data_IF_910560290639
#
_entry.id   IF_910560290639
#
_cell.length_a   1.000
_cell.length_b   1.000
_cell.length_c   1.000
_cell.angle_alpha   90.00
_cell.angle_beta   90.00
_cell.angle_gamma   90.00
#
_symmetry.space_group_name_H-M   'P 1'
#
loop_
_entity.id
_entity.type
_entity.pdbx_description
1 polymer ?
#
# COMPACT_ATOMS: atom_id res chain seq x y z
N UNK A 1 7.56 15.55 10.35
CA UNK A 1 6.25 15.84 11.20
C UNK A 1 6.19 14.28 12.31
N UNK A 2 6.07 14.32 13.29
CA UNK A 2 5.66 12.82 13.55
C UNK A 2 4.12 13.12 13.93
N UNK A 3 3.45 13.19 13.76
CA UNK A 3 1.71 13.34 13.80
C UNK A 3 0.80 12.97 12.87
N UNK A 4 0.03 12.54 12.79
CA UNK A 4 -0.52 11.76 11.11
C UNK A 4 -2.14 13.08 11.23
N UNK A 5 -2.38 13.57 12.63
CA UNK A 5 -3.54 15.00 12.44
C UNK A 5 -3.00 15.51 11.47
N UNK A 6 -1.07 16.54 11.97
CA UNK A 6 -1.08 17.44 10.93
C UNK A 6 -0.66 16.73 9.21
N UNK A 7 -0.57 15.86 9.39
CA UNK A 7 -0.19 15.37 7.27
C UNK A 7 -1.46 15.70 7.09
N UNK A 8 -2.47 14.84 7.70
CA UNK A 8 -3.95 14.43 7.05
C UNK A 8 -4.51 15.97 7.18
N UNK A 9 -4.27 17.26 7.32
CA UNK A 9 -4.86 18.20 7.90
C UNK A 9 -5.13 19.23 6.00
N UNK A 10 -5.76 19.04 5.51
CA UNK A 10 -6.13 19.82 4.41
C UNK A 10 -5.40 19.04 3.18
N UNK A 11 -4.95 17.90 3.94
CA UNK A 11 -4.46 17.08 2.37
C UNK A 11 -5.44 16.46 1.28
N UNK A 12 -5.00 16.45 0.18
CA UNK A 12 -5.83 16.00 -1.16
C UNK A 12 -5.68 14.68 -1.21
N UNK A 13 -4.43 13.58 -1.16
CA UNK A 13 -4.75 11.97 -1.09
C UNK A 13 -3.87 12.26 0.11
N UNK A 14 -4.53 10.73 0.92
CA UNK A 14 -4.01 10.15 2.41
C UNK A 14 -3.43 8.81 1.71
N UNK A 15 -1.99 8.10 2.60
CA UNK A 15 -1.69 6.71 1.91
C UNK A 15 -0.95 6.39 3.49
N UNK A 16 -2.13 6.06 4.44
CA UNK A 16 -1.54 5.41 5.45
C UNK A 16 -1.30 3.58 5.03
N UNK A 17 -0.10 3.53 5.60
CA UNK A 17 0.16 1.60 5.72
C UNK A 17 0.78 1.72 6.62
N UNK A 18 1.28 0.51 7.87
CA UNK A 18 2.16 0.41 8.50
C UNK A 18 3.71 -0.03 8.09
N UNK A 19 4.73 0.01 8.34
CA UNK A 19 5.97 -0.26 7.90
C UNK A 19 6.81 -0.79 9.03
N UNK A 20 7.43 -1.81 9.31
CA UNK A 20 8.94 -1.91 10.68
C UNK A 20 10.31 -0.79 10.27
N UNK A 21 10.73 -0.33 11.33
CA UNK A 21 11.51 0.44 11.31
C UNK A 21 12.65 -0.14 10.17
N UNK A 22 13.08 0.90 9.92
CA UNK A 22 14.42 0.07 9.34
C UNK A 22 15.60 -0.53 10.43
N UNK A 23 16.04 -0.01 11.17
CA UNK A 23 16.84 -0.60 12.09
C UNK A 23 16.47 -2.40 12.44
N UNK A 24 14.83 -2.06 12.88
CA UNK A 24 14.48 -3.51 13.50
C UNK A 24 14.85 -4.58 12.04
N UNK A 25 14.51 -4.33 11.06
CA UNK A 25 15.09 -4.72 9.38
C UNK A 25 15.76 -5.07 9.15
N UNK A 26 17.38 -4.35 9.53
CA UNK A 26 18.56 -4.84 9.31
C UNK A 26 18.49 -6.32 10.34
N UNK A 27 18.46 -5.93 11.63
CA UNK A 27 18.87 -6.78 12.89
C UNK A 27 18.21 -8.13 12.30
N UNK A 28 16.37 -8.42 11.99
CA UNK A 28 15.87 -9.35 11.50
C UNK A 28 16.85 -9.81 10.52
N UNK A 29 17.35 -8.82 9.37
CA UNK A 29 18.00 -9.46 8.67
C UNK A 29 19.25 -10.17 8.91
N UNK A 30 20.00 -9.72 9.98
CA UNK A 30 21.19 -10.61 10.41
C UNK A 30 21.10 -11.98 11.17
N UNK A 31 19.89 -11.89 11.83
CA UNK A 31 19.35 -13.10 12.63
C UNK A 31 18.46 -13.79 11.44
N UNK A 32 18.35 -13.56 10.73
CA UNK A 32 18.08 -14.65 9.28
C UNK A 32 19.33 -15.37 8.31
N UNK A 33 19.99 -14.68 8.42
CA UNK A 33 21.41 -15.07 7.69
C UNK A 33 22.20 -16.17 8.27
N UNK A 34 21.96 -16.04 10.05
CA UNK A 34 22.18 -16.87 10.56
C UNK A 34 21.72 -17.93 11.16
N UNK A 35 20.51 -18.14 10.85
CA UNK A 35 19.21 -18.87 11.07
C UNK A 35 18.35 -19.18 12.44
N UNK A 36 19.01 -17.60 13.33
CA UNK A 36 18.85 -17.64 14.50
C UNK A 36 17.15 -17.63 15.04
N UNK A 37 16.24 -18.60 15.08
CA UNK A 37 15.10 -18.54 15.28
C UNK A 37 14.59 -18.15 16.50
N UNK A 38 15.18 -18.23 17.82
CA UNK A 38 15.21 -17.71 19.33
C UNK A 38 15.05 -15.96 19.16
N UNK A 39 16.11 -15.97 18.11
CA UNK A 39 16.54 -14.34 18.23
C UNK A 39 15.08 -13.44 17.05
N UNK A 40 15.06 -14.50 16.63
CA UNK A 40 13.77 -13.51 15.21
C UNK A 40 12.22 -13.37 16.33
N UNK A 41 11.74 -14.51 16.86
CA UNK A 41 10.94 -14.61 18.04
C UNK A 41 10.85 -13.69 18.81
N UNK A 42 12.13 -13.42 19.08
CA UNK A 42 12.14 -12.46 20.63
C UNK A 42 12.06 -10.90 19.93
N UNK A 43 12.80 -10.58 18.59
CA UNK A 43 12.27 -9.41 17.61
C UNK A 43 11.36 -9.32 17.37
N UNK A 44 10.65 -10.24 17.19
CA UNK A 44 9.10 -10.34 16.66
C UNK A 44 8.46 -9.62 18.01
N UNK A 45 8.46 -10.19 19.07
CA UNK A 45 7.31 -10.03 20.48
C UNK A 45 7.95 -8.41 20.85
N UNK A 46 9.12 -7.95 20.75
CA UNK A 46 9.54 -7.01 20.95
C UNK A 46 8.49 -5.27 20.12
N UNK A 47 9.06 -5.64 18.56
CA UNK A 47 7.98 -4.96 17.88
C UNK A 47 6.35 -4.96 17.80
N UNK A 48 6.02 -5.98 18.00
CA UNK A 48 4.55 -5.69 18.78
C UNK A 48 4.36 -5.52 19.56
N UNK A 49 5.23 -5.27 21.03
CA UNK A 49 5.32 -4.30 22.22
C UNK A 49 5.50 -3.11 21.80
N UNK A 50 5.99 -2.66 21.36
CA UNK A 50 6.67 -1.12 20.49
C UNK A 50 5.43 -0.81 20.11
N UNK A 51 4.67 -1.12 18.58
CA UNK A 51 3.66 -0.44 17.89
C UNK A 51 2.38 -0.84 18.65
N UNK A 52 2.34 -1.48 19.60
CA UNK A 52 1.13 -1.28 20.36
C UNK A 52 0.59 0.32 21.05
N UNK A 53 2.12 0.53 21.30
CA UNK A 53 1.82 2.15 21.72
C UNK A 53 1.59 3.22 20.81
N UNK A 54 0.89 2.95 19.38
CA UNK A 54 0.56 3.19 18.46
C UNK A 54 -0.28 3.25 17.91
N UNK A 55 -1.44 2.30 18.84
CA UNK A 55 -2.50 1.81 18.08
C UNK A 55 -3.38 3.10 17.58
N UNK A 56 -3.44 4.53 18.10
CA UNK A 56 -4.22 5.46 17.75
C UNK A 56 -3.66 6.20 16.29
N UNK A 57 -2.87 4.79 15.49
CA UNK A 57 -2.45 5.33 14.36
C UNK A 57 -3.29 4.22 13.33
N UNK A 58 -4.31 5.28 12.73
CA UNK A 58 -5.41 4.52 12.17
C UNK A 58 -6.11 5.77 11.35
N UNK A 59 -6.60 5.50 10.06
CA UNK A 59 -6.93 6.08 9.19
C UNK A 59 -8.92 6.36 9.53
N UNK A 60 -9.06 7.24 10.34
CA UNK A 60 -11.09 7.06 11.16
C UNK A 60 -11.21 7.91 9.94
N UNK A 61 -12.56 7.89 10.23
CA UNK A 61 -14.05 9.17 9.58
C UNK A 61 -13.24 10.19 10.17
N UNK A 62 -12.97 10.42 11.57
CA UNK A 62 -12.33 11.98 12.15
C UNK A 62 -11.02 12.37 11.58
N UNK A 63 -10.00 11.94 11.47
CA UNK A 63 -9.25 12.38 10.56
C UNK A 63 -9.04 12.44 8.85
N UNK A 64 -10.48 11.47 7.96
CA UNK A 64 -10.83 11.84 6.71
C UNK A 64 -11.58 13.55 6.57
N UNK A 65 -12.29 13.77 7.93
CA UNK A 65 -13.30 15.47 7.85
C UNK A 65 -11.84 15.66 7.83
N UNK A 66 -10.63 15.76 8.40
CA UNK A 66 -9.98 16.73 8.10
C UNK A 66 -9.30 17.62 6.86
N UNK A 67 -9.29 16.42 6.37
CA UNK A 67 -8.57 16.38 4.75
C UNK A 67 -9.50 17.83 3.79
N UNK A 68 -8.30 17.54 2.48
CA UNK A 68 -9.32 18.33 1.90
C UNK A 68 -10.52 18.34 1.65
N UNK A 69 -11.25 19.06 1.64
CA UNK A 69 -12.64 19.07 1.49
C UNK A 69 -13.64 18.16 2.34
N UNK A 70 -12.93 17.43 3.23
CA UNK A 70 -13.21 16.04 4.14
C UNK A 70 -12.86 15.00 3.24
N UNK A 71 -12.69 15.12 2.19
CA UNK A 71 -12.79 13.41 1.20
C UNK A 71 -11.53 13.57 0.23
N UNK A 72 -10.22 13.16 1.24
CA UNK A 72 -8.71 13.22 0.17
C UNK A 72 -9.22 11.78 -0.12
N UNK A 73 -8.38 11.57 -1.24
CA UNK A 73 -8.28 10.31 -2.12
C UNK A 73 -7.26 9.35 -1.23
N UNK A 74 -8.28 8.35 -0.45
CA UNK A 74 -7.67 7.15 0.30
C UNK A 74 -6.89 6.22 -1.14
N UNK A 75 -5.85 6.02 -0.50
CA UNK A 75 -4.87 5.33 -1.26
C UNK A 75 -4.62 4.23 -0.52
N UNK A 76 -3.98 3.15 -0.76
CA UNK A 76 -3.99 1.60 0.05
C UNK A 76 -3.43 0.41 -0.64
N UNK A 77 -2.48 -0.55 -1.31
CA UNK A 77 -1.45 -1.20 -1.70
C UNK A 77 -2.44 -2.39 -2.08
N UNK A 78 -3.41 -2.48 -0.90
CA UNK A 78 -4.04 -3.81 -0.65
C UNK A 78 -3.03 -5.03 -0.36
N UNK A 79 -3.39 -6.18 0.57
CA UNK A 79 -4.59 -5.92 1.69
C UNK A 79 -4.11 -4.90 2.94
N UNK A 80 -5.24 -4.46 2.76
CA UNK A 80 -5.47 -3.70 4.54
C UNK A 80 -6.00 -4.29 5.49
N UNK A 81 -4.82 -3.91 6.87
CA UNK A 81 -5.43 -4.03 8.12
C UNK A 81 -7.20 -3.72 8.14
N UNK A 82 -8.60 -3.93 8.73
CA UNK A 82 -9.48 -3.19 8.31
C UNK A 82 -9.87 -3.69 10.20
N UNK A 83 -9.86 -2.46 10.51
CA UNK A 83 -10.63 -2.61 12.06
C UNK A 83 -12.18 -2.94 12.16
N UNK A 84 -12.21 -4.26 13.28
CA UNK A 84 -13.38 -5.26 13.30
C UNK A 84 -13.58 -6.03 11.81
N UNK A 85 -13.24 -6.09 11.12
CA UNK A 85 -12.97 -6.77 9.93
C UNK A 85 -11.92 -7.79 9.62
N UNK A 86 -10.64 -7.59 9.26
CA UNK A 86 -9.87 -8.28 9.45
C UNK A 86 -8.87 -8.35 10.01
N UNK A 87 -8.99 -7.35 11.63
CA UNK A 87 -8.29 -7.79 13.08
C UNK A 87 -9.37 -6.68 13.60
N UNK A 88 -9.04 -6.77 15.02
CA UNK A 88 -9.57 -5.70 15.92
C UNK A 88 -9.63 -4.69 15.91
N UNK A 89 -7.75 -4.14 15.64
CA UNK A 89 -7.27 -2.99 15.45
C UNK A 89 -6.18 -2.90 13.92
N UNK A 90 -6.61 -1.54 13.22
CA UNK A 90 -5.76 -1.98 12.03
C UNK A 90 -5.72 -0.95 11.57
N UNK A 91 -5.53 -0.95 10.39
CA UNK A 91 -5.07 0.54 9.22
C UNK A 91 -5.78 1.51 9.36
N UNK A 92 -7.22 0.99 9.36
CA UNK A 92 -8.34 1.89 8.47
C UNK A 92 -9.53 1.82 8.95
N UNK A 93 -10.50 2.30 9.24
CA UNK A 93 -11.63 2.08 9.61
C UNK A 93 -13.00 1.72 9.03
N UNK A 94 -13.85 0.33 9.05
CA UNK A 94 -14.06 -0.25 7.86
C UNK A 94 -14.91 0.70 6.85
N UNK A 95 -15.70 1.79 7.60
CA UNK A 95 -16.19 3.07 6.67
C UNK A 95 -15.83 3.07 5.52
N UNK A 96 -14.56 4.15 6.28
CA UNK A 96 -13.69 4.58 5.02
C UNK A 96 -12.90 4.11 4.30
N UNK A 97 -12.85 3.03 4.59
CA UNK A 97 -12.10 1.67 3.23
C UNK A 97 -13.31 1.46 2.66
N UNK A 98 -14.46 0.79 2.75
CA UNK A 98 -15.49 0.66 2.33
C UNK A 98 -16.16 1.89 1.49
N UNK A 99 -16.10 2.72 1.58
CA UNK A 99 -16.43 4.55 0.91
C UNK A 99 -14.74 4.65 -0.19
N UNK A 100 -13.99 4.03 -0.69
CA UNK A 100 -13.01 3.79 -1.48
C UNK A 100 -12.11 2.78 -1.74
N UNK A 101 -13.03 1.74 -1.46
CA UNK A 101 -13.03 0.27 -2.09
C UNK A 101 -12.93 0.12 -3.58
N UNK A 102 -13.38 0.86 -4.50
CA UNK A 102 -13.85 0.93 -6.01
C UNK A 102 -12.45 1.48 -6.45
N UNK A 103 -11.95 2.98 -5.62
CA UNK A 103 -10.61 3.95 -5.68
C UNK A 103 -9.41 2.63 -5.67
N UNK A 104 -9.61 1.61 -4.52
CA UNK A 104 -8.45 1.16 -3.78
C UNK A 104 -8.34 -0.18 -5.32
N UNK A 105 -9.46 -0.41 -5.81
CA UNK A 105 -9.26 -1.86 -7.12
C UNK A 105 -8.73 -1.22 -8.27
N UNK A 106 -9.27 -0.22 -8.20
CA UNK A 106 -9.04 0.40 -9.15
C UNK A 106 -7.41 1.00 -9.47
N UNK A 107 -6.89 1.48 -8.53
CA UNK A 107 -5.36 1.56 -8.10
C UNK A 107 -4.37 0.09 -8.22
N UNK A 108 -5.30 -1.01 -7.83
CA UNK A 108 -4.74 -2.18 -7.96
C UNK A 108 -4.44 -2.67 -9.23
N UNK A 109 -5.37 -2.25 -10.19
CA UNK A 109 -5.36 -2.53 -11.32
C UNK A 109 -4.68 -2.39 -12.17
N UNK A 110 -3.93 -1.01 -12.16
CA UNK A 110 -2.61 -0.30 -12.90
C UNK A 110 -1.57 -1.26 -12.99
N UNK A 111 -1.57 -2.20 -11.83
CA UNK A 111 0.11 -3.19 -11.37
C UNK A 111 0.55 -3.53 -12.34
N UNK A 112 -0.22 -4.42 -13.14
CA UNK A 112 0.00 -5.40 -13.89
C UNK A 112 0.25 -4.75 -15.40
N UNK A 113 -0.37 -3.58 -15.66
CA UNK A 113 0.18 -2.72 -16.76
C UNK A 113 1.08 -1.79 -16.67
N UNK A 114 1.85 -1.99 -15.52
CA UNK A 114 3.17 -0.80 -15.11
C UNK A 114 4.21 -1.91 -15.22
N UNK A 115 4.13 -3.34 -15.09
CA UNK A 115 4.81 -4.09 -15.39
C UNK A 115 5.49 -4.36 -16.75
N UNK A 116 4.28 -4.70 -17.41
CA UNK A 116 4.01 -4.56 -18.88
C UNK A 116 4.72 -4.01 -19.29
N UNK A 117 4.92 -2.22 -19.38
CA UNK A 117 5.32 -1.27 -19.47
C UNK A 117 6.33 -1.70 -19.34
N UNK A 118 7.46 -1.33 -18.21
CA UNK A 118 8.41 -1.73 -17.82
C UNK A 118 9.74 -3.30 -18.73
N UNK A 119 8.58 -3.75 -19.13
CA UNK A 119 9.12 -5.38 -19.81
C UNK A 119 9.08 -4.69 -21.27
N UNK A 120 8.70 -4.80 -21.69
CA UNK A 120 8.15 -3.42 -23.47
C UNK A 120 9.26 -2.93 -23.11
N UNK A 121 9.23 -1.92 -22.56
CA UNK A 121 10.62 -0.70 -22.90
C UNK A 121 11.78 -1.12 -22.70
N UNK A 122 11.87 -2.22 -21.78
CA UNK A 122 13.03 -3.29 -21.46
C UNK A 122 13.75 -3.77 -22.53
N UNK A 123 12.64 -4.61 -23.41
CA UNK A 123 13.01 -5.80 -24.60
C UNK A 123 12.78 -5.11 -26.20
N UNK A 124 12.80 -3.68 -26.46
CA UNK A 124 12.07 -3.43 -27.35
C UNK A 124 13.15 -1.95 -27.88
N UNK A 125 13.75 -1.66 -29.02
CA UNK A 125 14.31 -0.36 -28.89
C UNK A 125 14.11 0.59 -29.13
N UNK A 126 12.55 0.42 -30.15
CA UNK A 126 11.62 0.94 -30.20
C UNK A 126 10.05 0.96 -29.84
N UNK A 127 9.95 0.84 -28.50
CA UNK A 127 8.65 0.65 -28.10
C UNK A 127 7.44 1.40 -28.32
N UNK A 128 7.13 2.26 -28.88
CA UNK A 128 6.58 3.21 -29.34
C UNK A 128 6.08 3.18 -31.12
N UNK A 129 7.09 2.97 -31.75
CA UNK A 129 6.78 2.34 -32.97
C UNK A 129 6.13 1.16 -33.15
N UNK A 130 6.54 0.18 -31.94
CA UNK A 130 5.64 -1.46 -31.80
C UNK A 130 4.46 -1.33 -31.58
N UNK A 131 4.14 -0.40 -30.35
CA UNK A 131 2.82 0.25 -29.85
C UNK A 131 2.19 0.52 -31.14
N UNK A 132 2.66 1.48 -31.62
CA UNK A 132 1.73 1.66 -32.88
C UNK A 132 1.32 0.62 -33.87
N UNK A 133 2.44 -0.24 -34.33
CA UNK A 133 2.05 -1.35 -35.09
C UNK A 133 1.06 -2.25 -34.79
N UNK A 134 1.09 -2.92 -33.18
CA UNK A 134 -0.04 -3.64 -32.19
C UNK A 134 -1.25 -2.87 -32.81
N UNK A 135 -0.96 -1.69 -32.43
CA UNK A 135 -2.38 -0.97 -32.61
C UNK A 135 -3.00 -1.18 -33.60
N UNK A 136 -2.70 -1.02 -35.00
CA UNK A 136 -2.59 -1.02 -36.35
C UNK A 136 -2.72 -2.27 -36.64
N UNK A 137 -2.20 -3.69 -36.62
CA UNK A 137 -2.27 -5.07 -36.82
C UNK A 137 -3.99 -5.11 -36.12
N UNK A 138 -4.52 -4.76 -34.84
CA UNK A 138 -5.83 -5.20 -34.08
C UNK A 138 -6.31 -5.89 -34.07
N UNK A 139 -5.15 -6.89 -33.77
CA UNK A 139 -5.66 -8.09 -33.26
C UNK A 139 -6.51 -8.40 -32.06
N UNK A 140 -7.51 -9.28 -32.16
CA UNK A 140 -8.43 -9.59 -31.18
C UNK A 140 -7.63 -10.06 -29.90
N UNK A 141 -7.96 -9.58 -28.82
CA UNK A 141 -7.83 -10.07 -27.81
C UNK A 141 -8.32 -11.76 -27.42
N UNK A 142 -9.58 -12.13 -27.58
CA UNK A 142 -10.61 -13.02 -27.32
C UNK A 142 -10.89 -13.53 -28.96
N UNK A 143 -10.96 -14.50 -29.29
CA UNK A 143 -11.77 -14.29 -30.76
C UNK A 143 -13.41 -14.39 -30.66
N UNK A 144 -14.25 -13.60 -30.89
CA UNK A 144 -15.20 -13.05 -31.86
C UNK A 144 -14.93 -12.57 -33.03
#
# INVERSE_FOLDING_TARGET
SNSMEEAFAGADIVYPKSWAPYKVMETRTELLRKQDHAGLDELEKHCLAQNANFTGWECTEELMKTTCEGKALYMHCLPADISSVSCEQGEVEASVFDRYRTPTYIQAGYKPFIIAAMIFAGKFENPAALLQDLAQRNLKRVGI
#
